data_IF_344373600857
#
_entry.id   IF_344373600857
#
_cell.length_a   1.000
_cell.length_b   1.000
_cell.length_c   1.000
_cell.angle_alpha   90.00
_cell.angle_beta   90.00
_cell.angle_gamma   90.00
#
_symmetry.space_group_name_H-M   'P 1'
#
loop_
_entity.id
_entity.type
_entity.pdbx_description
1 polymer ?
#
# COMPACT_ATOMS: atom_id res chain seq x y z
N UNK A 1 -47.76 -1.18 -7.40
CA UNK A 1 -47.04 -0.53 -7.24
C UNK A 1 -46.75 0.16 -9.10
N UNK A 2 -46.75 0.97 -9.16
CA UNK A 2 -46.16 1.67 -10.86
C UNK A 2 -44.87 1.60 -10.58
N UNK A 3 -44.41 0.75 -12.12
CA UNK A 3 -43.41 0.58 -12.61
C UNK A 3 -42.25 1.80 -12.60
N UNK A 4 -42.77 2.85 -12.34
CA UNK A 4 -42.29 4.50 -12.12
C UNK A 4 -41.68 4.50 -10.74
N UNK A 5 -41.95 3.73 -9.22
CA UNK A 5 -42.14 3.96 -8.06
C UNK A 5 -40.77 2.67 -7.70
N UNK A 6 -41.13 2.06 -8.60
CA UNK A 6 -40.08 0.79 -8.43
C UNK A 6 -38.45 1.11 -8.98
N UNK A 7 -38.34 2.25 -10.31
CA UNK A 7 -37.39 2.51 -10.57
C UNK A 7 -36.68 3.45 -9.69
N UNK A 8 -37.60 4.57 -9.65
CA UNK A 8 -37.01 5.97 -8.41
C UNK A 8 -36.67 5.10 -7.25
N UNK A 9 -37.18 4.43 -6.75
CA UNK A 9 -36.51 3.71 -5.50
C UNK A 9 -35.31 3.12 -5.46
N UNK A 10 -35.12 2.81 -6.76
CA UNK A 10 -33.56 1.82 -7.03
C UNK A 10 -32.45 3.07 -7.24
N UNK A 11 -33.08 3.64 -7.87
CA UNK A 11 -31.92 5.03 -7.94
C UNK A 11 -31.64 5.88 -6.76
N UNK A 12 -33.03 5.85 -6.16
CA UNK A 12 -32.84 6.50 -4.82
C UNK A 12 -31.80 5.88 -4.03
N UNK A 13 -31.87 4.27 -3.63
CA UNK A 13 -30.64 3.23 -3.32
C UNK A 13 -29.15 3.27 -3.65
N UNK A 14 -29.31 3.66 -4.82
CA UNK A 14 -27.55 3.50 -5.37
C UNK A 14 -27.17 5.25 -5.06
N UNK A 15 -27.79 6.10 -5.11
CA UNK A 15 -27.18 7.66 -4.70
C UNK A 15 -27.41 7.49 -3.18
N UNK A 16 -27.86 6.58 -2.73
CA UNK A 16 -27.71 6.74 -1.16
C UNK A 16 -26.44 5.94 -0.86
N UNK A 17 -26.42 5.01 -1.21
CA UNK A 17 -25.22 3.87 -1.26
C UNK A 17 -23.91 4.81 -1.81
N UNK A 18 -23.95 5.50 -2.65
CA UNK A 18 -22.70 6.55 -2.53
C UNK A 18 -22.62 7.85 -2.27
N UNK A 19 -23.43 7.89 -1.38
CA UNK A 19 -23.55 9.38 -0.06
C UNK A 19 -23.22 8.54 1.52
N UNK A 20 -22.49 7.08 1.40
CA UNK A 20 -21.51 6.47 2.47
C UNK A 20 -20.37 6.51 1.61
N UNK A 21 -19.79 7.81 1.93
CA UNK A 21 -18.58 7.71 2.23
C UNK A 21 -17.93 7.29 3.53
N UNK A 22 -17.92 6.17 2.88
CA UNK A 22 -16.58 5.48 4.36
C UNK A 22 -15.39 5.64 4.54
N UNK A 23 -16.29 6.92 6.03
CA UNK A 23 -14.93 7.40 6.53
C UNK A 23 -13.76 6.42 6.58
N UNK A 24 -12.66 6.72 5.38
CA UNK A 24 -11.10 5.66 5.66
C UNK A 24 -10.66 6.03 6.95
N UNK A 25 -11.29 4.22 7.60
CA UNK A 25 -10.34 4.11 8.43
C UNK A 25 -9.31 3.81 7.93
N UNK A 26 -7.81 4.60 9.19
CA UNK A 26 -6.75 4.04 9.22
C UNK A 26 -6.37 2.61 9.45
N UNK A 27 -5.43 2.27 8.48
CA UNK A 27 -5.26 0.39 8.75
C UNK A 27 -4.38 0.43 9.57
N UNK A 28 -4.72 -1.12 10.20
CA UNK A 28 -4.66 -1.52 11.52
C UNK A 28 -3.12 -2.72 11.59
N UNK A 29 -1.92 -1.94 11.49
CA UNK A 29 -0.85 -2.76 11.80
C UNK A 29 -0.55 -3.77 12.33
N UNK A 30 -0.10 -4.69 12.61
CA UNK A 30 0.42 -5.79 13.29
C UNK A 30 1.80 -6.63 13.33
N UNK A 31 2.69 -6.46 14.21
CA UNK A 31 3.63 -7.03 13.98
C UNK A 31 4.26 -8.33 15.16
N UNK A 32 4.28 -9.33 14.37
CA UNK A 32 3.94 -10.77 15.06
C UNK A 32 6.05 -10.96 15.55
N UNK A 33 6.51 -10.18 14.94
CA UNK A 33 8.33 -10.08 15.32
C UNK A 33 8.84 -10.80 14.61
N UNK A 34 8.14 -12.01 13.77
CA UNK A 34 9.24 -12.68 12.64
C UNK A 34 10.14 -11.27 11.93
N UNK A 35 11.30 -11.55 11.24
CA UNK A 35 11.88 -11.04 10.14
C UNK A 35 12.96 -12.05 9.65
N UNK A 36 13.38 -12.18 8.38
CA UNK A 36 14.10 -12.65 7.47
C UNK A 36 15.38 -13.33 8.12
N UNK A 37 16.31 -12.06 8.57
CA UNK A 37 17.07 -12.59 9.34
C UNK A 37 17.92 -11.61 10.29
N UNK A 38 19.13 -11.97 11.23
CA UNK A 38 19.37 -11.02 12.35
C UNK A 38 20.83 -10.55 11.29
N UNK A 39 21.41 -9.43 11.36
CA UNK A 39 22.63 -8.69 10.66
C UNK A 39 23.07 -7.22 11.57
N UNK A 40 24.39 -7.47 11.74
CA UNK A 40 24.68 -6.28 13.31
C UNK A 40 23.76 -5.80 14.10
N UNK A 41 22.98 -6.97 15.33
CA UNK A 41 22.00 -6.73 15.70
C UNK A 41 20.84 -6.41 15.68
N UNK A 42 20.64 -6.38 14.47
CA UNK A 42 18.92 -5.86 14.02
C UNK A 42 18.41 -6.79 13.02
N UNK A 43 16.96 -7.31 13.07
CA UNK A 43 16.37 -8.08 12.08
C UNK A 43 16.04 -7.38 10.72
N UNK A 44 16.69 -8.27 10.10
CA UNK A 44 16.56 -7.19 8.44
C UNK A 44 15.25 -8.09 7.88
N UNK A 45 14.15 -7.21 6.87
CA UNK A 45 13.04 -7.59 6.65
C UNK A 45 13.00 -8.71 5.90
N UNK A 46 12.19 -9.04 5.04
CA UNK A 46 10.64 -8.70 5.63
C UNK A 46 10.31 -9.13 7.25
N UNK A 47 9.20 -7.90 7.69
CA UNK A 47 9.21 -8.53 9.03
C UNK A 47 7.56 -8.95 8.74
N UNK A 48 7.15 -10.04 9.36
CA UNK A 48 5.74 -10.80 9.34
C UNK A 48 4.70 -9.85 10.17
N UNK A 49 3.49 -9.87 9.97
CA UNK A 49 2.52 -9.65 10.53
C UNK A 49 1.04 -9.40 9.90
N UNK A 50 0.37 -8.36 10.38
CA UNK A 50 -1.04 -8.79 9.58
C UNK A 50 -1.54 -7.04 9.52
N UNK A 51 -2.19 -6.88 8.35
CA UNK A 51 -2.70 -5.78 7.83
C UNK A 51 -4.11 -6.00 7.66
N UNK A 52 -4.87 -5.26 8.80
CA UNK A 52 -5.98 -5.49 8.94
C UNK A 52 -6.55 -6.41 9.21
N UNK A 53 -5.74 -7.39 9.73
CA UNK A 53 -5.46 -9.00 9.82
C UNK A 53 -5.45 -10.10 9.35
N UNK A 54 -5.16 -9.51 8.16
CA UNK A 54 -4.87 -10.20 6.73
C UNK A 54 -2.86 -10.50 6.97
N UNK A 55 -1.93 -11.44 6.30
CA UNK A 55 -1.02 -11.79 6.73
C UNK A 55 -0.23 -10.76 5.60
N UNK A 56 0.86 -9.94 5.88
CA UNK A 56 1.19 -8.83 5.59
C UNK A 56 2.93 -9.01 5.97
N UNK A 57 3.59 -8.43 4.74
CA UNK A 57 5.07 -8.41 5.15
C UNK A 57 5.45 -6.80 4.68
N UNK A 58 6.42 -6.47 5.59
CA UNK A 58 6.34 -4.94 5.76
C UNK A 58 8.47 -4.62 6.15
N UNK A 59 8.32 -4.06 5.05
CA UNK A 59 9.83 -3.20 5.13
C UNK A 59 10.09 -2.14 6.11
N UNK A 60 11.10 -2.32 6.80
CA UNK A 60 11.34 -0.75 7.55
C UNK A 60 11.89 0.16 6.78
N UNK A 61 11.47 1.56 6.91
CA UNK A 61 12.17 2.90 6.21
C UNK A 61 12.26 4.06 7.29
N UNK A 62 11.53 3.45 8.43
CA UNK A 62 11.93 4.45 10.05
C UNK A 62 12.88 4.24 10.84
N UNK A 63 14.40 3.68 10.91
CA UNK A 63 15.25 3.23 12.04
C UNK A 63 15.05 4.03 13.24
N UNK A 64 14.20 5.27 13.49
CA UNK A 64 14.57 5.89 14.58
C UNK A 64 13.42 5.83 15.64
N UNK A 65 12.34 4.83 15.23
CA UNK A 65 11.24 4.61 16.04
C UNK A 65 11.57 2.93 15.98
N UNK A 66 11.75 2.57 17.71
CA UNK A 66 12.10 0.70 17.66
C UNK A 66 10.28 0.26 17.69
N UNK A 67 10.21 -0.87 17.31
CA UNK A 67 9.47 -1.58 17.46
C UNK A 67 9.25 -2.95 17.88
N UNK A 68 8.58 -3.69 18.62
CA UNK A 68 8.68 -4.79 19.05
C UNK A 68 7.55 -5.96 19.33
N UNK A 69 7.80 -7.22 18.63
CA UNK A 69 6.52 -8.29 19.16
C UNK A 69 5.87 -8.16 19.42
N UNK A 70 4.55 -8.29 18.99
CA UNK A 70 2.95 -8.22 19.46
C UNK A 70 2.53 -6.68 19.30
N UNK A 71 3.20 -5.83 19.06
CA UNK A 71 2.74 -4.59 19.19
C UNK A 71 1.42 -4.54 17.69
N UNK A 72 1.07 -3.36 17.38
CA UNK A 72 -0.22 -3.09 17.08
C UNK A 72 -0.44 -1.63 17.18
N UNK A 73 -0.61 -0.59 15.84
CA UNK A 73 -1.34 0.71 15.50
C UNK A 73 -2.20 0.93 14.50
N UNK A 74 -2.47 2.22 14.51
CA UNK A 74 -3.15 2.60 12.99
C UNK A 74 -2.18 3.16 12.25
N UNK A 75 -2.50 2.87 11.13
CA UNK A 75 -1.62 3.25 10.14
C UNK A 75 -2.42 4.29 9.06
N UNK A 76 -1.77 6.08 8.74
CA UNK A 76 -2.43 6.31 7.34
C UNK A 76 -1.43 5.67 5.86
N UNK A 77 -2.65 4.87 4.99
CA UNK A 77 -1.93 4.41 3.90
C UNK A 77 -1.83 5.54 2.82
N UNK A 78 -0.15 5.48 2.35
CA UNK A 78 -0.41 6.85 0.91
C UNK A 78 0.30 5.78 0.13
N UNK A 79 -0.35 6.08 -1.00
CA UNK A 79 0.06 5.74 -2.22
C UNK A 79 1.73 5.99 -2.60
N UNK A 80 2.76 5.70 -3.18
CA UNK A 80 3.48 6.28 -3.66
C UNK A 80 3.82 6.73 -5.33
N UNK A 81 2.66 6.18 -5.94
CA UNK A 81 2.07 6.92 -7.15
C UNK A 81 0.47 8.33 -6.78
N UNK A 82 0.54 7.81 -5.68
CA UNK A 82 -0.13 9.83 -5.32
C UNK A 82 0.19 10.79 -5.03
N UNK A 83 -0.48 11.78 -4.71
CA UNK A 83 0.15 13.54 -5.21
C UNK A 83 0.20 13.68 -3.61
N UNK A 84 -0.31 13.18 -2.53
CA UNK A 84 -0.01 13.62 -0.99
C UNK A 84 0.68 13.04 -0.07
N UNK A 85 2.09 13.65 0.51
CA UNK A 85 3.06 13.11 1.43
C UNK A 85 2.72 13.58 2.57
N UNK A 86 1.64 14.49 3.15
CA UNK A 86 1.64 15.30 4.28
C UNK A 86 1.40 14.13 5.61
N UNK A 87 1.09 13.11 5.06
CA UNK A 87 0.79 12.88 6.87
C UNK A 87 1.93 11.15 6.33
N UNK A 88 2.92 11.40 5.85
CA UNK A 88 3.99 10.56 6.20
C UNK A 88 5.15 11.22 6.63
N UNK A 89 5.64 10.23 7.48
CA UNK A 89 7.17 10.84 8.35
C UNK A 89 7.97 11.71 7.44
N UNK A 90 8.76 11.94 6.15
CA UNK A 90 9.33 12.52 6.06
C UNK A 90 9.04 13.74 4.68
N UNK A 91 7.75 13.61 4.20
CA UNK A 91 6.41 14.35 3.25
C UNK A 91 7.33 14.12 2.12
N UNK A 92 8.25 13.21 1.34
CA UNK A 92 8.92 13.83 0.70
C UNK A 92 9.13 12.28 -0.78
N UNK A 93 8.27 12.43 -1.73
CA UNK A 93 8.00 11.41 -2.56
C UNK A 93 9.31 10.68 -2.96
N UNK A 94 10.17 11.47 -3.44
CA UNK A 94 11.01 11.14 -4.41
C UNK A 94 12.31 10.23 -2.99
N UNK A 95 12.27 10.41 -1.96
CA UNK A 95 12.82 9.86 -0.58
C UNK A 95 12.17 8.38 -0.52
N UNK A 96 11.00 8.10 -0.86
CA UNK A 96 10.30 7.14 -0.32
C UNK A 96 10.43 6.26 -1.79
N UNK A 97 10.77 6.47 -3.10
CA UNK A 97 10.73 5.81 -4.29
C UNK A 97 12.04 5.23 -4.02
N UNK A 98 12.78 6.48 -3.81
CA UNK A 98 14.29 5.60 -3.46
C UNK A 98 14.51 4.34 -2.39
N UNK A 99 13.68 4.67 -1.96
CA UNK A 99 13.60 3.49 -0.31
C UNK A 99 13.02 2.53 -0.98
N UNK A 100 12.08 2.26 -1.83
CA UNK A 100 10.71 1.22 -2.34
C UNK A 100 11.67 0.80 -3.64
N UNK A 101 12.45 1.25 -4.34
CA UNK A 101 13.64 0.67 -5.25
C UNK A 101 14.71 -0.22 -4.47
N UNK A 102 15.20 0.46 -3.48
CA UNK A 102 15.90 -0.32 -2.30
C UNK A 102 15.30 -1.62 -1.85
N UNK A 103 13.91 -1.40 -1.69
CA UNK A 103 13.53 -3.19 -1.44
C UNK A 103 13.12 -3.78 -2.07
N UNK A 104 13.30 -2.95 -3.66
CA UNK A 104 12.62 -4.03 -4.76
C UNK A 104 14.24 -4.55 -5.04
N UNK A 105 15.74 -4.08 -4.65
CA UNK A 105 16.52 -4.79 -5.12
C UNK A 105 16.59 -5.62 -3.96
N UNK A 106 16.56 -5.52 -2.73
CA UNK A 106 16.51 -6.67 -2.19
C UNK A 106 15.71 -7.53 -1.60
N UNK A 107 14.35 -7.68 -2.57
CA UNK A 107 13.06 -8.67 -2.74
C UNK A 107 14.10 -9.73 -4.09
N UNK A 108 14.91 -9.03 -5.16
CA UNK A 108 15.35 -9.69 -5.79
C UNK A 108 16.31 -9.93 -6.37
N UNK A 109 16.89 -10.50 -4.84
CA UNK A 109 18.17 -11.31 -4.32
C UNK A 109 17.88 -12.35 -3.14
N UNK A 110 18.84 -13.31 -3.40
CA UNK A 110 19.24 -14.09 -2.43
C UNK A 110 20.25 -14.44 -1.06
N UNK A 111 21.16 -13.58 -1.62
CA UNK A 111 22.06 -12.54 -0.90
C UNK A 111 22.15 -12.01 0.41
N UNK A 112 22.07 -12.43 1.79
CA UNK A 112 22.10 -11.91 2.76
C UNK A 112 22.96 -10.70 3.11
N UNK A 113 23.72 -10.77 2.16
CA UNK A 113 24.89 -9.79 2.91
C UNK A 113 24.09 -8.18 1.86
N UNK A 114 23.53 -8.69 0.85
CA UNK A 114 23.08 -7.43 -0.07
C UNK A 114 21.99 -7.06 0.64
N UNK A 115 21.01 -8.17 1.09
CA UNK A 115 19.52 -7.44 1.57
C UNK A 115 20.19 -6.57 2.74
N UNK A 116 21.03 -7.17 3.72
CA UNK A 116 21.51 -5.93 4.92
C UNK A 116 22.07 -5.10 4.15
N UNK A 117 23.09 -4.78 3.19
CA UNK A 117 23.08 -3.39 2.45
C UNK A 117 22.27 -2.63 2.33
N UNK A 118 21.15 -3.24 0.99
CA UNK A 118 20.33 -2.48 0.62
C UNK A 118 19.23 -1.74 1.81
N UNK A 119 18.77 -2.59 3.17
CA UNK A 119 18.62 -2.46 4.32
C UNK A 119 19.22 -1.11 5.38
N UNK A 120 20.56 -1.15 5.72
CA UNK A 120 21.23 -0.16 5.90
C UNK A 120 21.21 1.64 5.14
N UNK A 121 21.15 1.00 3.90
CA UNK A 121 20.90 2.06 2.75
C UNK A 121 19.80 3.21 3.03
N UNK A 122 18.58 2.64 3.25
CA UNK A 122 17.07 2.39 4.09
C UNK A 122 16.93 3.00 4.99
N UNK A 123 17.34 2.73 6.15
CA UNK A 123 17.49 2.90 7.25
C UNK A 123 18.22 4.85 7.02
N UNK A 124 19.44 4.65 6.17
CA UNK A 124 20.51 5.81 6.47
C UNK A 124 19.40 7.21 6.30
N UNK A 125 18.36 7.18 5.56
CA UNK A 125 17.67 8.37 5.43
C UNK A 125 16.83 8.62 6.45
N UNK A 126 16.69 7.85 7.71
CA UNK A 126 16.04 7.87 9.12
C UNK A 126 17.21 7.84 10.15
N UNK A 127 18.67 8.64 9.85
CA UNK A 127 19.56 7.91 10.84
C UNK A 127 19.93 6.48 11.19
N UNK A 128 19.97 5.63 10.36
CA UNK A 128 20.05 4.59 10.75
C UNK A 128 22.26 4.72 10.60
N UNK A 129 22.89 3.32 11.01
CA UNK A 129 24.25 2.97 11.03
C UNK A 129 24.22 2.85 9.28
N UNK A 130 25.86 2.98 8.85
CA UNK A 130 26.20 2.78 7.70
C UNK A 130 28.11 1.70 8.00
N UNK A 131 27.51 0.54 8.31
CA UNK A 131 28.42 -0.63 9.15
C UNK A 131 29.34 -1.21 7.50
N UNK A 132 28.86 -0.97 6.35
CA UNK A 132 29.22 -1.16 4.93
C UNK A 132 30.08 -0.19 4.79
N UNK A 133 29.81 1.07 5.28
CA UNK A 133 29.97 2.07 4.46
C UNK A 133 29.78 2.54 2.81
N UNK A 134 28.44 1.52 2.39
CA UNK A 134 27.92 1.77 0.95
C UNK A 134 26.95 2.78 0.67
N UNK A 135 26.16 2.93 1.58
CA UNK A 135 24.70 3.81 1.51
C UNK A 135 25.18 4.26 0.52
N UNK A 136 25.64 5.84 0.94
CA UNK A 136 25.92 6.81 0.12
C UNK A 136 25.76 6.37 -1.79
N UNK A 137 26.81 5.19 -1.62
CA UNK A 137 26.52 4.70 -3.54
C UNK A 137 25.39 4.11 -3.76
N UNK A 138 24.63 3.30 -2.92
CA UNK A 138 23.26 2.99 -2.86
C UNK A 138 22.11 3.48 -2.69
N UNK A 139 22.09 5.36 -2.55
CA UNK A 139 21.17 6.01 -2.59
C UNK A 139 21.69 6.78 -3.98
N UNK A 140 23.02 7.05 -4.32
CA UNK A 140 22.95 7.22 -5.34
C UNK A 140 21.79 6.56 -6.60
N UNK A 141 22.65 5.22 -6.45
CA UNK A 141 21.90 4.47 -7.73
C UNK A 141 20.17 4.51 -7.50
N UNK A 142 19.91 4.46 -6.10
CA UNK A 142 18.40 4.54 -6.01
C UNK A 142 18.09 5.79 -6.08
N UNK A 143 18.56 6.95 -6.53
CA UNK A 143 18.03 8.30 -6.66
C UNK A 143 18.22 8.30 -8.04
N UNK A 144 19.04 7.70 -9.14
CA UNK A 144 19.04 7.61 -10.79
C UNK A 144 18.49 6.65 -11.45
N UNK A 145 17.92 5.46 -10.22
CA UNK A 145 16.28 4.75 -11.23
C UNK A 145 14.95 5.60 -10.74
N UNK A 146 14.65 6.63 -10.07
CA UNK A 146 14.02 7.23 -10.18
C UNK A 146 13.90 8.16 -11.23
N UNK A 147 15.04 8.75 -11.38
CA UNK A 147 15.19 9.21 -12.30
C UNK A 147 14.67 9.13 -13.76
N UNK A 148 15.23 7.89 -13.81
CA UNK A 148 14.74 7.22 -14.82
C UNK A 148 13.89 6.38 -14.82
N UNK A 149 12.29 6.85 -14.52
CA UNK A 149 11.40 6.15 -14.51
C UNK A 149 10.64 5.63 -13.68
N UNK A 150 11.37 5.12 -12.58
CA UNK A 150 11.03 4.50 -10.89
C UNK A 150 9.49 4.74 -10.72
N UNK A 151 8.47 4.38 -10.80
CA UNK A 151 7.19 4.94 -10.11
C UNK A 151 6.79 4.66 -8.56
N UNK A 152 7.28 3.60 -8.07
CA UNK A 152 7.23 2.84 -7.42
C UNK A 152 5.38 2.62 -7.20
N UNK A 153 4.79 1.69 -8.11
CA UNK A 153 3.88 1.18 -8.73
C UNK A 153 3.28 -0.10 -8.16
N UNK A 154 2.32 -0.62 -7.03
CA UNK A 154 2.36 -1.66 -6.18
C UNK A 154 2.91 -1.03 -4.71
N UNK A 155 3.37 -0.22 -4.14
CA UNK A 155 3.93 0.24 -2.86
C UNK A 155 2.89 1.34 -2.64
N UNK A 156 3.23 0.99 -1.27
CA UNK A 156 2.58 1.86 -0.44
C UNK A 156 3.21 2.01 1.33
N UNK A 157 2.95 3.25 2.04
CA UNK A 157 3.55 3.75 2.88
C UNK A 157 2.47 3.52 3.81
N UNK A 158 3.00 2.97 4.80
CA UNK A 158 2.00 2.91 6.19
C UNK A 158 2.53 3.80 7.57
N UNK A 159 1.97 4.52 7.57
CA UNK A 159 2.65 5.95 8.39
C UNK A 159 1.30 6.20 9.67
N UNK A 160 2.25 5.81 10.76
CA UNK A 160 1.33 5.49 11.90
C UNK A 160 0.94 6.70 12.69
N UNK A 161 -0.60 6.67 12.90
CA UNK A 161 -1.32 7.93 13.12
C UNK A 161 -0.89 8.12 14.67
N UNK A 162 -0.36 7.95 15.26
CA UNK A 162 -0.60 7.84 16.64
C UNK A 162 1.28 8.09 17.31
N UNK A 163 1.55 8.31 18.44
CA UNK A 163 2.85 8.32 19.00
C UNK A 163 3.90 7.18 18.43
N UNK A 164 3.54 6.41 18.84
CA UNK A 164 3.74 4.90 19.00
C UNK A 164 3.34 4.05 17.26
N UNK A 165 4.59 3.51 16.89
CA UNK A 165 5.01 2.39 15.59
C UNK A 165 5.91 3.06 14.69
N UNK A 166 6.34 1.88 14.02
CA UNK A 166 7.22 2.31 12.82
C UNK A 166 6.89 2.30 11.39
N UNK A 167 7.13 3.60 10.86
CA UNK A 167 6.75 3.59 9.32
C UNK A 167 7.41 2.44 8.18
N UNK A 168 6.50 1.89 7.69
CA UNK A 168 6.52 1.24 6.57
C UNK A 168 6.55 1.23 5.52
N UNK A 169 7.13 0.33 4.45
CA UNK A 169 6.89 0.01 3.23
C UNK A 169 6.00 -1.12 2.98
N UNK A 170 5.39 -1.70 1.93
CA UNK A 170 4.68 -2.84 1.65
C UNK A 170 4.25 -3.08 0.40
N UNK A 171 4.31 -3.91 -0.29
CA UNK A 171 4.13 -3.72 -1.84
C UNK A 171 2.71 -4.90 -1.79
N UNK A 172 1.46 -4.00 -2.01
CA UNK A 172 0.08 -4.28 -2.49
C UNK A 172 -0.01 -5.10 -3.85
N UNK A 173 0.75 -5.04 -4.68
CA UNK A 173 0.73 -5.33 -6.06
C UNK A 173 0.03 -4.48 -7.01
N UNK A 174 0.12 -4.68 -8.36
CA UNK A 174 -0.38 -3.93 -8.88
C UNK A 174 -1.99 -4.42 -8.98
N UNK A 175 -3.03 -3.43 -8.96
CA UNK A 175 -4.32 -4.22 -9.53
C UNK A 175 -4.09 -5.13 -10.78
N UNK A 176 -4.61 -6.38 -10.63
CA UNK A 176 -4.64 -7.11 -11.88
C UNK A 176 -5.65 -6.64 -12.61
N UNK A 177 -5.52 -6.81 -14.34
CA UNK A 177 -7.00 -6.18 -14.96
C UNK A 177 -7.84 -6.82 -14.74
N UNK A 178 -7.91 -7.81 -14.37
CA UNK A 178 -9.25 -8.96 -13.99
C UNK A 178 -9.98 -8.56 -13.04
N UNK A 179 -9.76 -7.93 -12.11
CA UNK A 179 -10.36 -6.95 -11.50
C UNK A 179 -11.67 -5.94 -11.87
N UNK A 180 -10.63 -4.72 -12.61
CA UNK A 180 -11.94 -4.33 -13.63
C UNK A 180 -12.39 -4.70 -14.52
N UNK A 181 -11.82 -6.20 -15.09
CA UNK A 181 -12.45 -6.69 -16.11
C UNK A 181 -14.13 -6.99 -15.72
N UNK A 182 -13.60 -7.63 -14.45
CA UNK A 182 -15.05 -8.47 -13.50
C UNK A 182 -16.15 -7.59 -12.83
N UNK A 183 -15.45 -6.10 -12.68
CA UNK A 183 -16.25 -5.08 -12.31
C UNK A 183 -17.06 -4.20 -13.54
N UNK A 184 -15.89 -4.63 -14.43
CA UNK A 184 -16.80 -4.03 -15.96
C UNK A 184 -17.94 -5.05 -16.53
N UNK A 185 -17.77 -6.23 -16.90
CA UNK A 185 -19.04 -7.35 -16.73
C UNK A 185 -19.46 -7.61 -15.92
N UNK A 186 -19.49 -7.47 -14.47
CA UNK A 186 -20.40 -7.08 -13.59
C UNK A 186 -21.41 -6.15 -13.63
N UNK A 187 -21.56 -4.64 -14.28
CA UNK A 187 -22.03 -3.17 -14.62
C UNK A 187 -22.24 -3.80 -16.11
N UNK A 188 -21.95 -4.41 -16.31
CA UNK A 188 -22.54 -4.54 -18.16
C UNK A 188 -23.46 -5.54 -18.25
N UNK A 189 -23.62 -6.65 -17.46
CA UNK A 189 -24.73 -7.52 -17.11
C UNK A 189 -25.95 -6.46 -16.32
N UNK A 190 -25.69 -6.01 -14.97
CA UNK A 190 -26.79 -5.26 -14.67
C UNK A 190 -27.53 -4.35 -15.63
N UNK A 191 -26.76 -3.52 -16.71
CA UNK A 191 -26.89 -2.59 -17.88
C UNK A 191 -27.82 -3.22 -18.54
N UNK A 192 -27.48 -4.63 -19.08
CA UNK A 192 -28.71 -5.64 -20.29
C UNK A 192 -29.85 -5.59 -19.39
N UNK A 193 -29.49 -6.71 -18.21
CA UNK A 193 -30.84 -6.77 -17.37
C UNK A 193 -31.68 -5.63 -17.36
N UNK A 194 -31.11 -4.41 -16.94
CA UNK A 194 -32.07 -2.97 -16.96
C UNK A 194 -32.85 -2.34 -18.12
N UNK A 195 -32.38 -2.68 -19.34
CA UNK A 195 -33.01 -2.70 -20.61
C UNK A 195 -33.96 -3.76 -21.02
N UNK A 196 -33.90 -5.17 -20.81
CA UNK A 196 -34.55 -5.99 -21.00
C UNK A 196 -36.24 -5.75 -20.21
N UNK A 197 -36.02 -5.51 -18.81
CA UNK A 197 -36.78 -4.77 -18.38
C UNK A 197 -38.02 -3.91 -18.44
N UNK A 198 -36.97 -2.80 -19.42
CA UNK A 198 -37.67 -1.51 -19.92
C UNK A 198 -38.29 -2.00 -20.95
N UNK A 199 -38.05 -2.25 -21.90
CA UNK A 199 -38.55 -3.32 -23.01
C UNK A 199 -39.71 -3.90 -22.99
N UNK A 200 -39.79 -4.97 -22.14
CA UNK A 200 -40.88 -5.80 -21.56
C UNK A 200 -42.21 -4.86 -21.29
N UNK A 201 -41.71 -3.90 -20.59
CA UNK A 201 -42.76 -2.61 -19.95
C UNK A 201 -43.51 -2.07 -21.32
N UNK A 202 -42.53 -1.53 -21.96
CA UNK A 202 -42.94 -1.03 -23.47
C UNK A 202 -44.20 -2.05 -24.54
N UNK A 203 -43.95 -3.09 -24.01
CA UNK A 203 -44.68 -4.36 -25.47
C UNK A 203 -45.77 -4.56 -25.11
N UNK A 204 -46.20 -4.36 -23.55
CA UNK A 204 -47.62 -4.71 -23.11
C UNK A 204 -48.41 -2.69 -22.68
N UNK A 205 -48.16 -1.98 -23.09
CA UNK A 205 -48.45 -0.62 -23.43
C UNK A 205 -49.41 -0.57 -25.14
#
# INVERSE_FOLDING_TARGET
>A
MSKRSLSLAVFACIALALTFSARAKADTVYVDGSYAFANGGYGIPPYGGTLNGQSAQFFCVDFSTPIYAGQSWQANVTSLTGSSFSLTRLGNQTTYLEMAWLVTQMMSTTNQLQQAKDQYAIWSFTGGPNPYGTNSSMIAAALAAVQNGFTGAGWEILTPTGAAGQEFLFFVGVPEPGQLLLLLVGLGIVAIAAREKGNAAKATA
#
